data_IF_011345270296
#
_entry.id   IF_011345270296
#
_cell.length_a   1.000
_cell.length_b   1.000
_cell.length_c   1.000
_cell.angle_alpha   90.00
_cell.angle_beta   90.00
_cell.angle_gamma   90.00
#
_symmetry.space_group_name_H-M   'P 1'
#
loop_
_entity.id
_entity.type
_entity.pdbx_description
1 polymer ?
#
# COMPACT_ATOMS: atom_id res chain seq x y z
N UNK A 1 21.08 -14.21 -12.96
CA UNK A 1 20.17 -14.78 -11.77
C UNK A 1 18.87 -13.96 -11.96
N UNK A 2 17.81 -14.72 -12.52
CA UNK A 2 16.34 -14.28 -12.30
C UNK A 2 16.16 -13.04 -11.08
N UNK A 3 16.07 -12.21 -10.86
CA UNK A 3 15.50 -11.85 -9.52
C UNK A 3 13.77 -11.73 -9.72
N UNK A 4 13.68 -13.32 -8.65
CA UNK A 4 12.26 -13.79 -8.34
C UNK A 4 11.36 -12.40 -8.04
N UNK A 5 10.17 -12.50 -8.65
CA UNK A 5 9.65 -11.23 -8.26
C UNK A 5 8.87 -11.94 -6.57
N UNK A 6 8.98 -10.76 -5.86
CA UNK A 6 8.55 -11.15 -4.49
C UNK A 6 6.90 -11.36 -4.33
N UNK A 7 6.54 -12.17 -3.56
CA UNK A 7 5.21 -12.78 -3.36
C UNK A 7 4.23 -11.57 -3.17
N UNK A 8 3.36 -11.75 -2.81
CA UNK A 8 2.20 -10.59 -2.91
C UNK A 8 1.82 -10.40 -1.26
N UNK A 9 1.76 -11.73 -0.79
CA UNK A 9 1.98 -11.92 0.72
C UNK A 9 3.56 -11.20 1.43
N UNK A 10 4.38 -11.21 1.23
CA UNK A 10 5.79 -10.68 1.80
C UNK A 10 5.72 -9.11 1.62
N UNK A 11 5.22 -8.80 0.46
CA UNK A 11 4.69 -6.81 0.07
C UNK A 11 3.57 -6.34 0.86
N UNK A 12 2.90 -6.88 1.15
CA UNK A 12 1.69 -6.67 1.98
C UNK A 12 2.05 -6.75 3.58
N UNK A 13 2.88 -7.39 3.65
CA UNK A 13 3.07 -7.69 4.95
C UNK A 13 4.67 -6.01 5.34
N UNK A 14 5.30 -6.54 4.73
CA UNK A 14 6.53 -5.20 4.81
C UNK A 14 5.47 -3.76 5.25
N UNK A 15 4.71 -3.64 3.81
CA UNK A 15 3.94 -2.19 3.53
C UNK A 15 3.26 -2.19 5.04
N UNK A 16 2.66 -3.56 5.51
CA UNK A 16 1.75 -3.15 6.94
C UNK A 16 2.56 -2.95 8.06
N UNK A 17 3.62 -3.19 8.25
CA UNK A 17 5.28 -3.11 8.93
C UNK A 17 5.32 -1.74 9.13
N UNK A 18 5.59 -0.89 7.75
CA UNK A 18 5.71 0.38 7.71
C UNK A 18 4.86 1.51 7.98
N UNK A 19 3.65 0.94 7.29
CA UNK A 19 2.52 2.21 7.67
C UNK A 19 2.01 2.20 8.98
N UNK A 20 2.14 0.84 9.48
CA UNK A 20 1.77 0.43 11.13
C UNK A 20 2.69 1.19 11.93
N UNK A 21 3.71 0.76 12.25
CA UNK A 21 4.47 1.29 13.25
C UNK A 21 5.33 2.78 12.54
N UNK A 22 5.58 3.07 10.94
CA UNK A 22 6.12 4.51 11.48
C UNK A 22 5.42 5.20 10.48
N UNK A 23 4.51 5.00 10.25
CA UNK A 23 3.66 6.01 9.22
C UNK A 23 2.35 6.39 10.05
N UNK A 24 1.69 5.14 11.29
CA UNK A 24 0.64 5.73 11.97
C UNK A 24 -0.76 6.18 11.75
N UNK A 25 -0.58 5.92 10.21
CA UNK A 25 -2.03 6.33 9.52
C UNK A 25 -2.74 5.52 8.71
N UNK A 26 -4.35 5.60 8.41
CA UNK A 26 -5.41 4.72 8.05
C UNK A 26 -4.38 4.61 6.19
N UNK A 27 -4.66 3.57 6.10
CA UNK A 27 -3.90 2.98 4.82
C UNK A 27 -4.95 2.03 4.10
N UNK A 28 -4.58 1.91 2.69
CA UNK A 28 -4.88 0.00 2.34
C UNK A 28 -4.23 -0.05 1.40
N UNK A 29 -3.54 -1.28 1.05
CA UNK A 29 -2.98 -2.13 -0.41
C UNK A 29 -4.11 -2.78 -0.58
N UNK A 30 -3.88 -2.06 -2.32
CA UNK A 30 -4.90 -3.19 -3.53
C UNK A 30 -3.57 -3.36 -4.48
N UNK A 31 -3.90 -4.23 -5.25
CA UNK A 31 -4.11 -4.94 -6.13
C UNK A 31 -4.06 -4.29 -7.69
N UNK A 32 -3.50 -3.20 -8.39
CA UNK A 32 -4.28 -3.23 -9.72
C UNK A 32 -3.06 -3.23 -10.77
N UNK A 33 -3.70 -3.55 -12.03
CA UNK A 33 -3.61 -3.41 -13.00
C UNK A 33 -3.86 -2.77 -14.57
N UNK A 34 -2.78 -2.20 -14.71
CA UNK A 34 -2.76 -1.54 -16.27
C UNK A 34 -1.84 -1.91 -17.35
N UNK A 35 -1.93 -1.41 -18.35
CA UNK A 35 -1.19 -1.52 -19.86
C UNK A 35 0.21 -1.84 -19.39
N UNK A 36 0.80 -0.94 -18.20
CA UNK A 36 2.02 -1.01 -17.88
C UNK A 36 2.64 -2.72 -16.82
N UNK A 37 1.53 -3.24 -16.59
CA UNK A 37 1.20 -4.30 -15.56
C UNK A 37 0.72 -3.83 -14.51
N UNK A 38 0.93 -5.22 -13.40
CA UNK A 38 0.53 -5.87 -12.07
C UNK A 38 1.51 -4.69 -10.84
N UNK A 39 0.86 -3.46 -10.84
CA UNK A 39 1.27 -2.75 -9.54
C UNK A 39 0.56 -2.82 -8.21
N UNK A 40 1.34 -2.14 -7.25
CA UNK A 40 0.60 -1.97 -6.10
C UNK A 40 0.66 -0.77 -5.58
N UNK A 41 -0.36 -0.77 -4.73
CA UNK A 41 -1.52 1.02 -4.61
C UNK A 41 -1.57 0.67 -3.41
N UNK A 42 -0.33 1.52 -2.56
CA UNK A 42 -1.30 1.97 -1.01
C UNK A 42 -1.87 3.22 -1.13
N UNK A 43 -3.30 3.31 -0.69
CA UNK A 43 -3.90 4.52 -0.50
C UNK A 43 -4.05 4.98 0.65
N UNK A 44 -4.22 6.59 0.94
CA UNK A 44 -4.55 7.13 2.15
C UNK A 44 -5.67 8.38 1.83
N UNK A 45 -6.22 8.18 3.04
CA UNK A 45 -7.45 9.36 3.02
C UNK A 45 -6.71 10.87 3.11
N UNK A 46 -7.39 11.61 2.39
CA UNK A 46 -7.26 12.96 2.34
C UNK A 46 -5.92 13.81 1.94
N UNK A 47 -4.59 12.84 2.64
CA UNK A 47 -3.93 13.55 2.03
C UNK A 47 -2.40 12.65 2.55
N UNK A 48 -1.47 12.31 1.57
CA UNK A 48 -0.37 11.62 1.43
C UNK A 48 0.52 11.71 2.77
N UNK A 49 0.59 10.92 3.43
CA UNK A 49 1.59 11.36 4.74
C UNK A 49 2.73 11.60 4.60
N UNK A 50 4.13 12.35 4.87
CA UNK A 50 5.24 13.33 4.55
C UNK A 50 6.04 12.18 4.33
N UNK A 51 5.95 11.30 5.05
CA UNK A 51 7.23 9.81 5.34
C UNK A 51 6.92 9.09 4.50
N UNK A 52 5.42 8.45 4.02
CA UNK A 52 4.78 7.91 2.82
C UNK A 52 6.02 7.87 1.80
N UNK A 53 5.94 8.62 1.26
CA UNK A 53 7.16 9.00 -0.11
C UNK A 53 8.22 8.53 0.07
N UNK A 54 8.74 8.09 1.67
CA UNK A 54 10.29 7.69 1.90
C UNK A 54 10.01 6.86 2.27
N UNK A 55 9.10 5.86 2.84
CA UNK A 55 9.39 5.11 4.02
C UNK A 55 8.47 3.25 2.79
N UNK A 56 7.83 4.11 1.68
CA UNK A 56 7.04 3.29 0.79
C UNK A 56 8.45 3.26 -0.41
N UNK A 57 9.40 3.65 -0.41
CA UNK A 57 10.12 3.81 -1.97
C UNK A 57 11.55 2.52 -2.03
N UNK A 58 11.46 1.54 -1.11
CA UNK A 58 12.31 0.41 -1.07
C UNK A 58 11.44 -0.68 -0.23
N UNK A 59 11.92 -1.82 -0.64
CA UNK A 59 12.29 -2.96 -2.26
C UNK A 59 11.59 -3.73 -2.60
N UNK A 60 10.44 -3.52 -3.03
CA UNK A 60 9.43 -4.37 -3.16
C UNK A 60 9.91 -5.29 -4.73
N UNK A 61 11.28 -5.82 -4.84
CA UNK A 61 11.70 -6.25 -6.43
C UNK A 61 10.85 -6.92 -7.31
N UNK A 62 10.49 -6.20 -8.24
CA UNK A 62 9.86 -6.48 -9.51
C UNK A 62 8.31 -5.73 -9.21
N UNK A 63 7.90 -5.10 -8.06
CA UNK A 63 6.85 -4.73 -8.20
C UNK A 63 6.57 -3.07 -8.31
N UNK A 64 5.65 -2.47 -9.07
CA UNK A 64 5.53 -0.96 -9.10
C UNK A 64 4.80 -0.56 -8.08
N UNK A 65 5.22 0.53 -7.14
CA UNK A 65 4.34 1.24 -6.11
C UNK A 65 4.19 2.19 -6.82
N UNK A 66 2.68 2.53 -6.18
CA UNK A 66 1.80 3.67 -6.33
C UNK A 66 1.15 4.38 -5.10
N UNK A 67 1.41 5.72 -4.41
CA UNK A 67 0.62 6.16 -3.98
C UNK A 67 -0.63 6.57 -4.15
N UNK A 68 -1.16 6.70 -3.55
CA UNK A 68 -3.05 7.15 -4.02
C UNK A 68 -3.50 7.32 -2.83
N UNK A 69 -3.82 9.06 -3.40
CA UNK A 69 -4.54 9.83 -2.07
C UNK A 69 -6.14 10.03 -2.25
N UNK A 70 -6.62 9.30 -1.92
CA UNK A 70 -8.39 9.40 -1.65
C UNK A 70 -9.51 10.68 -0.90
N UNK A 71 -10.57 10.24 -1.26
CA UNK A 71 -11.60 11.24 -0.57
C UNK A 71 -11.50 10.41 0.53
N UNK A 72 -11.85 11.11 1.72
CA UNK A 72 -12.53 10.65 2.96
C UNK A 72 -13.76 9.70 2.74
N UNK A 73 -13.51 8.38 3.33
CA UNK A 73 -14.61 7.72 3.53
C UNK A 73 -14.14 6.40 2.29
N UNK A 74 -13.21 7.13 1.18
CA UNK A 74 -13.32 5.64 0.34
C UNK A 74 -12.61 4.53 1.17
N UNK A 75 -11.80 4.78 1.94
CA UNK A 75 -11.41 3.41 2.33
C UNK A 75 -12.20 2.49 3.18
N UNK A 76 -13.19 3.12 3.44
CA UNK A 76 -14.38 2.19 4.86
C UNK A 76 -15.24 1.36 3.85
N UNK A 77 -15.17 1.82 2.58
CA UNK A 77 -15.98 1.21 1.29
C UNK A 77 -15.24 -0.37 0.69
N UNK A 78 -14.18 -0.21 1.16
CA UNK A 78 -13.46 -1.59 0.52
C UNK A 78 -13.50 -2.54 2.05
N UNK A 79 -14.47 -2.68 2.76
CA UNK A 79 -15.03 -3.33 4.17
C UNK A 79 -14.06 -2.51 5.46
N UNK A 80 -14.83 -2.26 6.24
CA UNK A 80 -14.40 -1.73 8.07
C UNK A 80 -13.24 -2.63 8.36
N UNK A 81 -12.39 -1.96 8.20
CA UNK A 81 -10.97 -2.86 9.45
C UNK A 81 -11.92 -3.00 10.78
N UNK A 82 -11.89 -4.11 11.59
CA UNK A 82 -12.65 -4.49 12.82
C UNK A 82 -13.78 -2.95 12.81
N UNK A 83 -15.00 -3.66 12.54
CA UNK A 83 -16.09 -3.73 13.28
C UNK A 83 -16.18 -4.41 14.08
N UNK A 84 -15.55 -4.26 15.50
CA UNK A 84 -15.94 -4.93 16.62
C UNK A 84 -17.41 -5.40 16.76
N UNK A 85 -17.84 -6.41 16.31
CA UNK A 85 -19.45 -7.01 17.35
C UNK A 85 -19.26 -7.32 18.47
#
# INVERSE_FOLDING_TARGET
>A
MKKTKSEKSDVEEKIDEICIVEIEEEYRVLWESDDGGNHIVVAFEKNCPPMAKKLLKSPFMGWRLIIKICPEGYLKVFHPLNKKK
#
